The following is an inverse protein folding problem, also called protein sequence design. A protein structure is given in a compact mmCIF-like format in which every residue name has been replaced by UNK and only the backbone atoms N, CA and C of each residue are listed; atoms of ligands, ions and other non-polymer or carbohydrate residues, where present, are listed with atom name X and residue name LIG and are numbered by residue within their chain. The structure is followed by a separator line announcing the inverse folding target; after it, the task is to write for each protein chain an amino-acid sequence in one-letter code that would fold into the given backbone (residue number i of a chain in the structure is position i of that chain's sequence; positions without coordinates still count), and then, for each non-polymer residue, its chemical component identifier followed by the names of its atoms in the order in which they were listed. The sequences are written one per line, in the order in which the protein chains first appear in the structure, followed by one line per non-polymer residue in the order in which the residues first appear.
data_IF_029323434898
#
_entry.id   IF_029323434898
#
_cell.length_a   1.000
_cell.length_b   1.000
_cell.length_c   1.000
_cell.angle_alpha   90.00
_cell.angle_beta   90.00
_cell.angle_gamma   90.00
#
_symmetry.space_group_name_H-M   'P 1'
#
loop_
_entity.id
_entity.type
_entity.pdbx_description
1 polymer ?
#
# COMPACT_ATOMS: atom_id res chain seq x y z
N UNK A 1 -55.44 57.73 25.93
CA UNK A 1 -53.50 57.31 26.47
C UNK A 1 -53.34 56.19 26.58
N UNK A 2 -53.17 55.38 25.23
CA UNK A 2 -53.04 53.75 24.93
C UNK A 2 -51.50 53.54 24.99
N UNK A 3 -51.22 52.47 25.96
CA UNK A 3 -49.73 51.70 25.71
C UNK A 3 -49.15 50.85 25.16
N UNK A 4 -48.09 51.35 24.04
CA UNK A 4 -47.73 50.12 23.39
C UNK A 4 -47.90 49.03 23.67
N UNK A 5 -47.74 47.77 23.36
CA UNK A 5 -47.22 46.08 23.73
C UNK A 5 -45.91 46.23 23.56
N UNK A 6 -45.71 45.33 24.92
CA UNK A 6 -44.44 45.21 24.86
C UNK A 6 -44.31 43.65 24.29
N UNK A 7 -42.93 43.38 23.49
CA UNK A 7 -42.89 42.51 22.61
C UNK A 7 -42.10 41.46 23.43
N UNK A 8 -42.68 40.34 23.46
CA UNK A 8 -41.64 38.89 23.59
C UNK A 8 -40.32 39.11 22.79
N UNK A 9 -39.45 38.86 24.09
CA UNK A 9 -38.06 38.18 23.65
C UNK A 9 -37.98 36.41 23.02
N UNK A 10 -37.47 36.73 21.24
CA UNK A 10 -37.51 35.61 20.65
C UNK A 10 -36.27 34.56 20.94
N UNK A 11 -36.17 33.45 21.26
CA UNK A 11 -35.07 32.88 21.67
C UNK A 11 -34.25 32.19 20.68
N UNK A 12 -32.88 32.86 21.25
CA UNK A 12 -31.62 32.74 20.04
C UNK A 12 -31.39 31.49 20.03
N UNK A 13 -31.13 30.62 18.68
CA UNK A 13 -31.01 29.69 18.21
C UNK A 13 -29.82 29.63 18.03
N UNK A 14 -29.47 28.97 19.08
CA UNK A 14 -27.34 28.48 19.33
C UNK A 14 -27.50 27.23 18.30
N UNK A 15 -27.10 27.25 17.06
CA UNK A 15 -26.42 26.39 16.42
C UNK A 15 -25.39 25.81 16.69
N UNK A 16 -25.29 24.57 17.24
CA UNK A 16 -24.13 23.51 17.57
C UNK A 16 -23.97 23.21 16.44
N UNK A 17 -22.87 24.22 15.71
CA UNK A 17 -21.26 23.40 14.90
C UNK A 17 -21.17 22.22 15.00
N UNK A 18 -21.81 21.33 14.48
CA UNK A 18 -21.61 19.96 14.68
C UNK A 18 -19.52 20.13 14.27
N UNK A 19 -19.05 19.03 15.14
CA UNK A 19 -17.80 18.76 14.57
C UNK A 19 -17.17 18.70 13.25
N UNK A 20 -16.59 19.54 12.33
CA UNK A 20 -16.28 19.02 11.09
C UNK A 20 -15.59 17.84 10.95
N UNK A 21 -15.86 16.80 10.32
CA UNK A 21 -14.93 15.75 10.15
C UNK A 21 -13.45 15.86 9.39
N UNK A 22 -12.85 15.53 10.49
CA UNK A 22 -11.56 15.84 10.18
C UNK A 22 -11.05 15.37 8.68
N UNK A 23 -10.42 15.92 7.58
CA UNK A 23 -10.09 15.58 6.42
C UNK A 23 -9.00 14.25 6.20
N UNK A 24 -9.85 13.09 5.56
CA UNK A 24 -9.03 12.27 5.52
C UNK A 24 -7.54 12.43 4.28
N UNK A 25 -6.59 11.98 5.20
CA UNK A 25 -5.49 11.89 3.92
C UNK A 25 -5.37 10.72 3.13
N UNK A 26 -5.51 11.76 1.49
CA UNK A 26 -5.22 10.69 0.28
C UNK A 26 -3.97 10.09 0.34
N UNK A 27 -4.95 8.65 0.57
CA UNK A 27 -4.18 7.37 -0.02
C UNK A 27 -4.14 6.84 -1.06
N UNK A 28 -3.12 6.39 -1.80
CA UNK A 28 -2.71 5.98 -3.05
C UNK A 28 -1.48 4.63 -2.86
N UNK A 29 -2.06 3.57 -3.18
CA UNK A 29 -1.34 2.67 -3.59
C UNK A 29 -0.47 2.47 -4.72
N UNK A 30 0.56 1.54 -4.63
CA UNK A 30 1.11 1.75 -5.94
C UNK A 30 1.74 0.02 -5.65
N UNK A 31 1.77 -0.82 -6.98
CA UNK A 31 2.77 -2.27 -7.15
C UNK A 31 1.62 -3.39 -8.27
N UNK A 32 1.82 -4.51 -7.86
CA UNK A 32 1.44 -5.50 -8.88
C UNK A 32 0.21 -5.78 -8.57
N UNK A 33 -0.22 -7.21 -8.50
CA UNK A 33 -0.99 -8.28 -8.36
C UNK A 33 -1.17 -8.20 -6.88
N UNK A 34 -0.10 -8.26 -6.36
CA UNK A 34 -0.19 -8.32 -4.40
C UNK A 34 -1.26 -7.31 -4.15
N UNK A 35 -0.68 -6.23 -4.82
CA UNK A 35 -1.44 -4.90 -4.27
C UNK A 35 -2.88 -4.62 -4.78
N UNK A 36 -3.08 -5.17 -5.97
CA UNK A 36 -4.25 -5.01 -6.40
C UNK A 36 -4.92 -5.77 -5.85
N UNK A 37 -4.96 -6.92 -5.62
CA UNK A 37 -4.91 -8.28 -4.74
C UNK A 37 -6.24 -9.12 -5.65
N UNK A 38 -5.34 -9.85 -6.46
CA UNK A 38 -5.27 -10.68 -7.45
C UNK A 38 -6.24 -11.82 -6.73
N UNK A 39 -7.53 -12.41 -7.01
CA UNK A 39 -8.20 -13.75 -6.68
C UNK A 39 -8.79 -13.03 -5.10
N UNK A 40 -8.52 -12.18 -5.07
CA UNK A 40 -9.83 -11.76 -3.80
C UNK A 40 -10.61 -10.68 -3.68
N UNK A 41 -11.67 -10.54 -2.94
CA UNK A 41 -12.68 -9.09 -3.26
C UNK A 41 -11.86 -8.30 -3.07
N UNK A 42 -12.49 -7.30 -2.84
CA UNK A 42 -12.14 -5.85 -3.01
C UNK A 42 -12.14 -5.66 -1.65
N UNK A 43 -13.06 -5.73 -0.36
CA UNK A 43 -12.91 -5.53 0.70
C UNK A 43 -11.37 -6.46 1.13
N UNK A 44 -11.47 -7.53 0.47
CA UNK A 44 -10.01 -8.57 1.15
C UNK A 44 -8.57 -7.96 1.01
N UNK A 45 -8.61 -6.91 -0.25
CA UNK A 45 -7.32 -6.53 -0.76
C UNK A 45 -6.66 -5.49 0.16
N UNK A 46 -5.71 -5.95 0.79
CA UNK A 46 -4.61 -5.40 2.14
C UNK A 46 -4.50 -3.93 1.97
N UNK A 47 -4.29 -3.01 0.82
CA UNK A 47 -4.88 -1.57 1.26
C UNK A 47 -6.54 -0.59 1.52
N UNK A 48 -7.84 -1.58 0.98
CA UNK A 48 -8.74 -1.80 1.19
C UNK A 48 -8.61 -2.29 2.79
N UNK A 49 -8.49 -3.30 3.61
CA UNK A 49 -8.15 -3.58 4.65
C UNK A 49 -7.57 -2.39 5.72
N UNK A 50 -6.70 -1.63 5.30
CA UNK A 50 -5.85 -0.61 6.23
C UNK A 50 -6.82 0.21 6.01
N UNK A 51 -7.61 0.64 5.02
CA UNK A 51 -7.95 2.44 5.24
C UNK A 51 -9.66 1.84 6.14
N UNK A 52 -9.85 0.38 6.30
CA UNK A 52 -11.12 -0.02 7.06
C UNK A 52 -10.17 -0.15 8.42
N UNK A 53 -9.11 -0.23 8.67
CA UNK A 53 -8.45 0.05 9.94
C UNK A 53 -8.18 1.02 10.71
N UNK A 54 -7.96 2.19 9.02
CA UNK A 54 -7.08 3.44 9.51
C UNK A 54 -7.94 4.82 8.94
N UNK A 55 -9.36 4.90 9.80
CA UNK A 55 -9.84 5.68 9.77
C UNK A 55 -9.73 7.65 9.00
N UNK A 56 -8.18 7.50 9.39
CA UNK A 56 -7.89 9.02 8.73
C UNK A 56 -7.44 8.94 7.39
N UNK A 57 -7.34 7.80 6.45
CA UNK A 57 -6.98 7.39 5.59
C UNK A 57 -8.16 7.51 4.70
N UNK A 58 -7.90 7.93 3.37
CA UNK A 58 -9.09 7.60 1.79
C UNK A 58 -8.37 7.32 1.26
N UNK A 59 -8.68 6.02 0.39
CA UNK A 59 -8.12 4.90 -0.49
C UNK A 59 -8.67 5.88 -2.35
N UNK A 60 -7.78 6.61 -2.35
CA UNK A 60 -8.27 7.22 -3.53
C UNK A 60 -7.87 6.87 -5.03
N UNK A 61 -6.86 5.48 -4.70
CA UNK A 61 -6.75 4.83 -6.13
C UNK A 61 -5.84 3.79 -5.68
N UNK A 62 -6.00 2.84 -5.40
CA UNK A 62 -5.35 1.56 -6.20
C UNK A 62 -4.76 1.40 -7.87
N UNK A 63 -3.64 1.92 -7.79
CA UNK A 63 -2.96 1.98 -9.37
C UNK A 63 -2.37 0.80 -9.55
N UNK A 64 -2.18 -0.16 -8.57
CA UNK A 64 -1.72 -1.58 -8.96
C UNK A 64 -2.01 -2.55 -10.09
N UNK A 65 -1.54 -3.07 -10.99
CA UNK A 65 -1.93 -3.88 -11.86
C UNK A 65 -0.85 -5.47 -12.01
N UNK A 66 -1.90 -6.48 -12.27
CA UNK A 66 -1.27 -7.70 -12.26
C UNK A 66 -0.10 -7.83 -13.43
N UNK A 67 0.83 -8.34 -13.03
CA UNK A 67 2.29 -8.35 -13.57
C UNK A 67 3.54 -7.52 -13.88
N UNK A 68 2.80 -6.27 -12.93
CA UNK A 68 3.47 -4.94 -12.97
C UNK A 68 5.06 -5.21 -12.57
N UNK A 69 6.23 -4.53 -13.30
CA UNK A 69 7.73 -4.40 -13.00
C UNK A 69 7.84 -3.35 -12.73
N UNK A 70 9.13 -2.92 -11.55
CA UNK A 70 9.37 -1.34 -11.54
C UNK A 70 9.44 -0.93 -12.90
N UNK A 71 9.56 -0.85 -13.77
CA UNK A 71 9.37 -0.28 -15.12
C UNK A 71 7.80 0.30 -15.11
N UNK A 72 7.03 -0.70 -15.40
CA UNK A 72 5.68 0.05 -14.90
C UNK A 72 5.50 0.97 -14.31
N UNK A 73 5.30 0.98 -13.12
CA UNK A 73 5.64 1.83 -11.86
C UNK A 73 6.08 3.31 -12.22
N UNK A 74 6.71 3.11 -13.07
CA UNK A 74 7.84 4.54 -13.69
C UNK A 74 6.74 4.78 -14.61
N UNK A 75 6.39 4.23 -15.74
CA UNK A 75 5.93 4.56 -16.89
C UNK A 75 4.07 4.61 -16.67
N UNK A 76 3.65 4.15 -16.02
CA UNK A 76 2.07 4.01 -15.96
C UNK A 76 1.53 4.69 -13.96
N UNK A 77 2.06 4.31 -13.28
CA UNK A 77 1.59 4.11 -12.30
C UNK A 77 1.85 6.00 -11.48
N UNK A 78 3.58 6.17 -11.53
CA UNK A 78 4.01 7.45 -11.08
C UNK A 78 3.27 8.76 -12.04
N UNK A 79 2.80 8.62 -13.42
CA UNK A 79 2.38 9.70 -14.00
C UNK A 79 0.86 10.07 -13.45
N UNK A 80 0.25 9.18 -12.72
CA UNK A 80 -1.00 9.73 -12.36
C UNK A 80 -1.12 10.34 -11.45
N UNK A 81 -0.16 10.09 -10.10
CA UNK A 81 0.37 10.91 -9.04
C UNK A 81 -0.38 12.42 -8.78
N UNK A 82 -0.14 13.05 -10.08
CA UNK A 82 -0.41 14.61 -9.56
C UNK A 82 -1.89 15.13 -10.04
N UNK A 83 -2.90 13.92 -10.88
CA UNK A 83 -3.82 14.01 -10.80
C UNK A 83 -4.74 14.09 -9.42
N UNK A 84 -4.05 12.25 -9.03
CA UNK A 84 -4.70 11.94 -7.71
C UNK A 84 -4.05 12.66 -6.52
N UNK A 85 -2.90 13.76 -6.28
CA UNK A 85 -2.65 14.60 -5.53
C UNK A 85 -2.80 13.73 -3.82
N UNK A 86 -1.93 12.61 -4.19
CA UNK A 86 -1.90 11.84 -2.52
C UNK A 86 -1.21 12.79 -1.54
N UNK A 87 -1.64 11.88 -0.55
CA UNK A 87 -1.25 12.48 0.52
C UNK A 87 -0.12 11.33 1.40
N UNK A 88 -0.29 10.41 0.86
CA UNK A 88 0.20 9.23 1.58
C UNK A 88 0.44 7.93 0.64
N UNK A 89 1.17 7.79 0.14
CA UNK A 89 1.55 6.55 -0.66
C UNK A 89 2.31 5.05 -0.13
N UNK A 90 1.63 4.10 -0.59
CA UNK A 90 2.69 2.87 -0.01
C UNK A 90 3.40 1.92 -1.66
N UNK A 91 4.26 1.24 -1.14
CA UNK A 91 4.75 0.45 -2.71
C UNK A 91 5.19 -0.42 -2.34
N UNK A 92 4.55 -1.71 -3.23
CA UNK A 92 5.11 -3.07 -3.00
C UNK A 92 5.06 -3.35 -4.78
N UNK A 93 6.69 -3.81 -4.86
CA UNK A 93 6.88 -4.19 -5.93
C UNK A 93 8.09 -4.96 -5.82
N UNK A 94 8.56 -5.63 -7.49
CA UNK A 94 9.81 -5.81 -7.80
C UNK A 94 9.43 -7.94 -7.94
N UNK A 95 8.49 -8.66 -7.72
CA UNK A 95 7.81 -9.82 -7.76
C UNK A 95 8.00 -10.13 -9.10
N UNK A 96 7.70 -9.49 -10.21
CA UNK A 96 7.35 -9.37 -11.52
C UNK A 96 8.91 -9.14 -12.47
N UNK A 97 9.30 -8.21 -11.77
CA UNK A 97 11.37 -8.02 -12.03
C UNK A 97 12.11 -10.01 -12.19
N UNK A 98 11.84 -9.86 -10.95
CA UNK A 98 12.22 -11.76 -10.63
C UNK A 98 11.82 -12.74 -11.66
N UNK A 99 10.92 -12.36 -11.75
CA UNK A 99 9.81 -13.74 -12.91
C UNK A 99 10.09 -13.77 -14.38
N UNK A 100 10.33 -12.26 -14.44
CA UNK A 100 10.67 -11.84 -15.89
C UNK A 100 12.16 -11.68 -16.35
N UNK A 101 12.90 -11.67 -15.67
CA UNK A 101 14.25 -12.00 -15.33
C UNK A 101 15.00 -10.49 -15.52
N UNK A 102 14.47 -9.36 -15.13
CA UNK A 102 14.85 -8.25 -14.99
C UNK A 102 16.12 -8.25 -14.24
N UNK A 103 17.64 -7.31 -14.73
CA UNK A 103 18.87 -7.39 -14.27
C UNK A 103 18.91 -6.60 -13.07
N UNK A 104 19.01 -7.13 -12.17
CA UNK A 104 19.64 -6.52 -10.54
C UNK A 104 19.52 -4.70 -11.06
N UNK A 105 21.01 -4.67 -12.07
CA UNK A 105 21.09 -3.42 -11.82
C UNK A 105 19.82 -2.84 -12.68
N UNK A 106 19.33 -2.76 -13.07
CA UNK A 106 18.04 -2.37 -13.92
C UNK A 106 17.37 -2.27 -12.73
N UNK A 107 16.72 -3.10 -11.97
CA UNK A 107 15.78 -3.06 -10.77
C UNK A 107 16.37 -1.67 -10.30
N UNK A 108 17.53 -2.00 -9.26
CA UNK A 108 17.94 -1.00 -8.88
C UNK A 108 18.10 0.37 -8.89
N UNK A 109 18.22 0.72 -10.18
CA UNK A 109 18.29 1.79 -10.77
C UNK A 109 16.56 2.53 -10.86
N UNK A 110 15.91 1.38 -11.44
CA UNK A 110 14.02 1.59 -11.28
C UNK A 110 13.66 2.45 -10.31
N UNK A 111 14.06 1.09 -8.86
CA UNK A 111 13.81 1.51 -6.89
C UNK A 111 14.00 2.91 -6.78
N UNK A 112 15.24 3.46 -7.56
CA UNK A 112 16.16 4.84 -6.86
C UNK A 112 15.20 5.71 -7.59
N UNK A 113 14.84 6.10 -9.18
CA UNK A 113 14.02 6.29 -9.71
C UNK A 113 12.65 6.65 -8.96
N UNK A 114 11.99 5.69 -8.79
CA UNK A 114 10.82 5.25 -7.62
C UNK A 114 10.12 6.25 -6.72
N UNK A 115 11.76 5.97 -6.19
CA UNK A 115 11.36 6.19 -4.39
C UNK A 115 11.97 7.68 -4.66
N UNK A 116 13.21 8.12 -5.28
CA UNK A 116 13.09 9.45 -5.44
C UNK A 116 11.65 10.64 -5.71
N UNK A 117 11.50 10.22 -6.95
CA UNK A 117 9.81 10.50 -6.95
C UNK A 117 8.99 11.09 -6.00
N UNK A 118 8.29 9.36 -5.42
CA UNK A 118 8.37 9.92 -4.40
C UNK A 118 8.06 10.43 -3.32
N UNK A 119 9.35 10.56 -2.70
CA UNK A 119 9.68 11.50 -1.83
C UNK A 119 9.70 12.59 -2.49
N UNK A 120 9.73 13.19 -3.73
CA UNK A 120 9.43 14.34 -4.34
C UNK A 120 8.19 15.48 -4.13
N UNK A 121 7.35 14.09 -4.32
CA UNK A 121 5.84 14.29 -4.32
C UNK A 121 5.07 14.46 -3.01
N UNK A 122 5.87 14.12 -2.08
CA UNK A 122 4.80 13.66 -0.94
C UNK A 122 5.52 13.25 0.28
N UNK A 123 7.29 13.29 0.06
CA UNK A 123 8.45 13.77 1.21
C UNK A 123 8.18 11.94 1.62
N UNK A 124 9.41 11.94 2.23
CA UNK A 124 9.95 10.76 2.65
C UNK A 124 8.48 10.12 4.16
N UNK A 125 8.51 10.68 4.84
CA UNK A 125 7.61 10.88 6.42
C UNK A 125 5.73 10.35 5.82
N UNK A 126 5.93 10.45 4.29
CA UNK A 126 4.39 10.25 3.74
C UNK A 126 4.76 8.82 2.84
N UNK A 127 5.69 8.38 2.40
CA UNK A 127 5.99 6.97 1.88
C UNK A 127 6.07 6.03 2.86
N UNK A 128 5.45 4.54 2.69
CA UNK A 128 5.68 2.94 2.98
C UNK A 128 6.18 2.44 1.75
N UNK A 129 7.34 1.94 2.04
CA UNK A 129 7.39 0.64 1.01
C UNK A 129 7.28 -1.15 1.83
N UNK A 130 6.81 -1.77 1.32
CA UNK A 130 6.27 -3.11 1.63
C UNK A 130 7.45 -4.21 1.02
N UNK A 131 7.85 -5.31 1.76
CA UNK A 131 8.89 -6.16 0.67
C UNK A 131 7.36 -6.99 0.25
N UNK A 132 8.29 -7.42 -0.79
CA UNK A 132 7.63 -8.49 -2.06
C UNK A 132 7.75 -9.68 -1.20
N UNK A 133 6.34 -10.37 -1.40
CA UNK A 133 6.58 -11.52 -0.33
C UNK A 133 6.97 -12.79 -1.46
N UNK A 134 7.39 -13.84 -0.19
CA UNK A 134 7.83 -15.24 -1.44
C UNK A 134 7.02 -16.19 -2.36
N UNK A 135 6.49 -16.23 -2.90
CA UNK A 135 5.33 -16.83 -3.81
C UNK A 135 5.92 -18.75 -4.16
N UNK A 136 7.01 -18.93 -3.62
CA UNK A 136 7.88 -20.47 -4.52
C UNK A 136 7.61 -21.11 -3.63
N UNK A 137 6.76 -21.07 -2.17
CA UNK A 137 6.54 -21.86 -1.26
C UNK A 137 4.63 -22.00 -1.61
N UNK A 138 4.41 -21.59 -2.34
CA UNK A 138 2.58 -21.66 -2.76
C UNK A 138 2.34 -22.88 -3.37
N UNK A 139 1.43 -23.61 -3.39
CA UNK A 139 0.95 -24.53 -4.84
C UNK A 139 1.10 -24.03 -6.26
N UNK A 140 1.27 -23.07 -6.71
CA UNK A 140 1.49 -22.78 -8.22
C UNK A 140 2.98 -21.95 -8.16
N UNK A 141 3.76 -21.95 -7.02
CA UNK A 141 4.69 -21.13 -7.29
C UNK A 141 6.18 -22.09 -8.20
N UNK A 142 6.16 -23.03 -8.46
CA UNK A 142 6.91 -23.79 -9.39
C UNK A 142 6.57 -23.53 -10.31
N UNK A 143 5.57 -22.83 -11.08
CA UNK A 143 5.13 -22.59 -12.65
C UNK A 143 5.72 -21.52 -13.26
N UNK A 144 6.29 -20.65 -12.44
CA UNK A 144 7.04 -19.21 -12.80
C UNK A 144 8.68 -19.70 -12.53
N UNK A 145 8.94 -20.92 -12.58
CA UNK A 145 10.13 -21.16 -12.73
C UNK A 145 10.85 -21.87 -11.54
N UNK A 146 12.33 -22.19 -11.47
CA UNK A 146 12.80 -22.78 -10.14
C UNK A 146 12.81 -22.37 -8.80
N UNK A 147 12.37 -22.57 -7.97
CA UNK A 147 11.83 -22.03 -6.87
C UNK A 147 13.07 -21.28 -5.61
N UNK A 148 14.08 -22.23 -6.24
CA UNK A 148 15.14 -21.98 -5.23
C UNK A 148 15.80 -20.69 -5.85
N UNK A 149 15.73 -20.37 -7.23
CA UNK A 149 16.30 -19.56 -7.78
C UNK A 149 15.72 -18.22 -7.41
N UNK A 150 14.11 -18.28 -7.95
CA UNK A 150 13.03 -17.35 -7.79
C UNK A 150 13.43 -16.60 -6.36
N UNK A 151 13.04 -17.60 -5.25
CA UNK A 151 13.10 -17.23 -3.70
C UNK A 151 14.41 -16.40 -3.57
N UNK A 152 15.99 -16.85 -4.20
CA UNK A 152 17.13 -15.94 -4.14
C UNK A 152 16.49 -14.63 -4.81
N UNK A 153 16.33 -14.37 -5.53
CA UNK A 153 15.74 -13.53 -6.44
C UNK A 153 14.65 -12.45 -5.94
N UNK A 154 13.44 -12.82 -4.73
CA UNK A 154 12.88 -12.17 -4.49
C UNK A 154 13.69 -11.50 -3.26
N UNK A 155 14.53 -12.19 -2.57
CA UNK A 155 15.69 -12.02 -1.72
C UNK A 155 16.23 -10.09 -1.62
N UNK A 156 16.70 -11.24 -3.07
CA UNK A 156 17.49 -9.87 -3.38
C UNK A 156 16.69 -8.31 -3.60
N UNK A 157 15.75 -8.08 -4.63
CA UNK A 157 15.28 -7.74 -4.63
C UNK A 157 14.86 -6.80 -3.29
N UNK A 158 14.08 -7.74 -2.19
CA UNK A 158 13.88 -7.15 -1.11
C UNK A 158 15.19 -6.50 -0.59
N UNK A 159 16.48 -7.01 -0.66
CA UNK A 159 17.51 -6.38 -0.10
C UNK A 159 17.55 -5.12 -0.73
N UNK A 160 17.49 -4.66 -2.18
CA UNK A 160 18.18 -3.50 -2.71
C UNK A 160 16.50 -2.60 -2.41
N UNK A 161 15.34 -2.76 -2.47
CA UNK A 161 14.55 -2.11 -2.09
C UNK A 161 14.35 -1.55 -0.78
N UNK A 162 14.41 -2.18 0.33
CA UNK A 162 15.44 -2.07 1.09
C UNK A 162 15.98 -0.79 1.74
N UNK A 163 17.56 -1.59 1.43
CA UNK A 163 18.53 -0.20 1.30
C UNK A 163 18.31 1.13 0.58
N UNK A 164 17.66 1.14 -0.85
CA UNK A 164 17.16 2.31 -1.08
C UNK A 164 16.33 3.43 -0.31
N UNK A 165 15.27 2.28 0.05
CA UNK A 165 14.10 3.29 0.57
C UNK A 165 15.13 3.92 2.34
N UNK A 166 15.70 2.87 3.27
CA UNK A 166 16.54 3.59 4.59
C UNK A 166 17.35 4.47 4.21
N UNK A 167 17.99 4.62 3.09
CA UNK A 167 18.91 5.56 2.27
C UNK A 167 18.01 7.36 2.14
N UNK A 168 17.10 6.93 2.15
CA UNK A 168 15.40 8.20 2.03
C UNK A 168 15.21 8.52 3.32
N UNK A 169 15.35 7.63 4.46
CA UNK A 169 14.37 8.20 5.41
C UNK A 169 13.27 7.32 5.17
N UNK A 170 13.08 6.61 4.41
CA UNK A 170 11.71 5.82 4.20
C UNK A 170 11.25 4.95 5.30
N UNK A 171 10.32 4.70 5.57
CA UNK A 171 9.98 3.22 6.46
C UNK A 171 9.57 2.19 5.76
N UNK A 172 10.15 1.31 5.67
CA UNK A 172 9.99 -0.23 5.30
C UNK A 172 9.49 -1.39 5.77
N UNK A 173 8.16 -1.61 5.46
CA UNK A 173 7.55 -2.82 6.74
C UNK A 173 8.05 -4.08 5.47
N UNK A 174 8.64 -5.36 6.40
CA UNK A 174 8.66 -6.71 5.92
C UNK A 174 7.76 -7.37 6.36
N UNK A 175 7.33 -8.03 5.20
CA UNK A 175 5.67 -8.99 5.44
C UNK A 175 6.84 -10.44 4.55
N UNK A 176 7.93 -10.55 4.12
CA UNK A 176 8.33 -11.70 3.63
C UNK A 176 8.14 -12.95 4.56
N UNK A 177 8.60 -13.02 6.02
CA UNK A 177 8.91 -13.67 6.83
C UNK A 177 6.79 -14.52 7.00
N UNK A 178 6.11 -13.64 6.70
CA UNK A 178 4.84 -13.88 7.13
C UNK A 178 4.17 -14.44 5.51
N UNK A 179 4.50 -14.14 4.70
CA UNK A 179 4.62 -15.11 3.30
C UNK A 179 4.85 -16.65 3.07
N UNK A 180 5.96 -16.95 3.80
CA UNK A 180 6.55 -18.20 4.00
C UNK A 180 5.73 -19.03 5.16
N UNK A 181 4.54 -18.97 5.77
CA UNK A 181 3.91 -19.50 6.18
C UNK A 181 2.73 -20.20 5.56
N UNK A 182 2.59 -19.96 4.36
CA UNK A 182 1.94 -20.41 3.18
C UNK A 182 2.38 -21.33 3.01
N UNK A 183 3.35 -21.90 3.34
CA UNK A 183 4.24 -23.05 2.96
C UNK A 183 3.23 -24.06 3.96
N UNK A 184 3.13 -24.16 5.03
CA UNK A 184 2.15 -24.62 6.14
C UNK A 184 0.57 -24.51 5.99
N UNK A 185 0.23 -23.19 5.92
CA UNK A 185 -1.04 -23.04 5.92
C UNK A 185 -1.42 -22.60 4.79
N UNK A 186 -2.22 -23.71 4.28
CA UNK A 186 -2.94 -23.34 2.35
C UNK A 186 -4.42 -22.40 2.65
N UNK A 187 -4.96 -21.96 4.25
CA UNK A 187 -5.80 -20.93 4.35
C UNK A 187 -5.68 -19.58 3.94
N UNK A 188 -4.10 -19.23 4.10
CA UNK A 188 -3.04 -17.79 3.36
C UNK A 188 -3.35 -17.86 2.25
N UNK A 189 -3.06 -19.03 0.99
CA UNK A 189 -3.68 -18.79 -0.39
C UNK A 189 -5.12 -18.60 -0.69
N UNK A 190 -4.77 -17.82 -1.84
CA UNK A 190 -5.92 -17.55 -2.58
C UNK A 190 -6.81 -18.92 -3.58
N UNK A 191 -7.62 -18.95 -4.19
CA UNK A 191 -8.09 -20.15 -4.88
C UNK A 191 -7.72 -20.16 -6.01
N UNK A 192 -6.78 -19.14 -6.48
CA UNK A 192 -5.64 -19.24 -7.60
C UNK A 192 -4.42 -20.30 -7.30
N UNK A 193 -4.03 -20.54 -5.99
CA UNK A 193 -2.97 -21.19 -5.87
C UNK A 193 -2.01 -20.46 -5.48
N UNK A 194 -1.61 -19.41 -6.10
CA UNK A 194 -0.10 -18.41 -5.73
C UNK A 194 -0.56 -17.08 -5.20
N UNK A 195 -1.76 -16.49 -4.87
CA UNK A 195 -1.96 -14.98 -4.55
C UNK A 195 -2.23 -15.19 -3.13
N UNK A 196 -1.96 -14.11 -2.06
CA UNK A 196 -1.84 -14.08 -0.64
C UNK A 196 -4.12 -14.21 -0.91
N UNK A 197 -4.47 -15.29 -0.14
CA UNK A 197 -5.89 -14.68 0.49
C UNK A 197 -6.15 -13.08 1.44
N UNK A 198 -7.57 -12.93 1.39
CA UNK A 198 -7.56 -12.10 2.45
C UNK A 198 -7.34 -12.57 3.98
N UNK A 199 -7.13 -13.56 4.40
CA UNK A 199 -6.66 -13.54 5.66
C UNK A 199 -4.93 -13.58 5.86
N UNK A 200 -4.72 -13.34 4.65
CA UNK A 200 -2.56 -13.20 4.97
C UNK A 200 -2.67 -12.00 4.19
N UNK A 201 -3.70 -11.29 3.36
CA UNK A 201 -3.54 -10.10 3.35
C UNK A 201 -3.55 -9.15 4.98
N UNK A 202 -5.03 -9.76 5.60
CA UNK A 202 -4.90 -9.06 7.12
C UNK A 202 -3.65 -8.92 8.00
N UNK A 203 -2.99 -10.23 7.99
CA UNK A 203 -1.64 -10.07 8.66
C UNK A 203 -0.62 -9.33 8.54
N UNK A 204 -0.54 -8.92 6.95
CA UNK A 204 0.04 -7.78 6.01
C UNK A 204 -0.50 -6.82 6.79
N UNK A 205 -1.87 -6.21 7.03
CA UNK A 205 -2.22 -5.24 7.62
C UNK A 205 -1.83 -4.89 9.51
N UNK A 206 -2.02 -5.83 9.94
CA UNK A 206 -1.52 -5.80 11.37
C UNK A 206 -0.24 -5.26 11.71
N UNK A 207 0.43 -5.56 10.36
CA UNK A 207 2.19 -5.12 10.63
C UNK A 207 2.13 -3.41 9.95
N UNK A 208 1.05 -3.21 8.49
CA UNK A 208 1.27 -1.91 8.43
C UNK A 208 1.31 -1.07 8.73
N UNK A 209 -0.33 -1.22 9.17
CA UNK A 209 -0.99 -0.46 9.76
C UNK A 209 -0.41 0.58 11.22
N UNK A 210 0.29 -0.23 11.88
CA UNK A 210 1.10 0.52 13.41
C UNK A 210 2.67 1.46 12.51
N UNK A 211 3.11 0.86 11.68
CA UNK A 211 4.25 1.48 10.84
C UNK A 211 3.23 3.14 10.53
N UNK A 212 2.59 3.03 9.75
CA UNK A 212 1.94 3.90 8.94
C UNK A 212 1.11 5.22 9.93
N UNK A 213 0.45 4.37 10.57
CA UNK A 213 0.17 5.69 11.92
C UNK A 213 1.16 6.56 12.82
N UNK A 214 2.09 5.41 12.99
CA UNK A 214 3.28 6.24 13.00
C UNK A 214 4.05 7.29 12.26
N UNK A 215 3.51 6.91 10.96
CA UNK A 215 4.17 8.24 9.72
C UNK A 215 3.34 9.36 9.85
N UNK A 216 2.05 8.86 9.87
CA UNK A 216 0.59 10.35 9.39
C UNK A 216 0.49 10.80 10.48
N UNK A 217 0.63 10.72 11.78
CA UNK A 217 0.53 11.23 13.19
C UNK A 217 1.84 12.20 13.51
N UNK A 218 2.85 12.26 12.82
CA UNK A 218 3.98 13.12 12.93
C UNK A 218 3.29 14.41 11.83
#
# INVERSE_FOLDING_TARGET
MTAPPVGSPQPASSSIDAPSAAARLRYVALGDSYTIGTSVTVAERWPDQLVARMPALELVANLAVNGFTSRDVIEVELPQLDALRPEVVTLLIGVNDVVQGVPEATYQRNVSLILDELVRRVGAGRVLVVTTPDYTVTPSGADFGDPVQQAAGIRTNNRILTEAAQARGIVVVDIHDLSLRAATDRGLVAGDGLHPSGSQYALWVDRIAPALENLVER
#
